data_IF_011704077329
#
_entry.id   IF_011704077329
#
_cell.length_a   1.000
_cell.length_b   1.000
_cell.length_c   1.000
_cell.angle_alpha   90.00
_cell.angle_beta   90.00
_cell.angle_gamma   90.00
#
_symmetry.space_group_name_H-M   'P 1'
#
loop_
_entity.id
_entity.type
_entity.pdbx_description
1 polymer ?
#
# COMPACT_ATOMS: atom_id res chain seq x y z
N UNK A 1 42.83 -4.96 -18.01
CA UNK A 1 41.79 -5.89 -17.34
C UNK A 1 40.71 -4.87 -16.29
N UNK A 2 40.88 -4.03 -15.87
CA UNK A 2 40.26 -2.83 -14.55
C UNK A 2 39.39 -2.12 -15.00
N UNK A 3 38.72 -2.03 -16.75
CA UNK A 3 37.88 -1.61 -17.30
C UNK A 3 36.71 -1.78 -17.40
N UNK A 4 36.68 -2.77 -17.82
CA UNK A 4 35.44 -4.48 -17.52
C UNK A 4 34.65 -4.38 -16.51
N UNK A 5 35.12 -4.28 -15.65
CA UNK A 5 34.86 -4.72 -13.61
C UNK A 5 34.46 -3.07 -13.35
N UNK A 6 34.34 -2.39 -14.04
CA UNK A 6 34.12 -0.56 -13.33
C UNK A 6 32.36 -0.68 -14.41
N UNK A 7 32.76 -1.13 -15.63
CA UNK A 7 31.42 -0.92 -16.18
C UNK A 7 30.15 -1.75 -15.52
N UNK A 8 30.28 -3.24 -14.97
CA UNK A 8 29.45 -4.19 -14.54
C UNK A 8 29.35 -3.81 -13.35
N UNK A 9 29.84 -3.13 -12.39
CA UNK A 9 29.15 -2.58 -11.41
C UNK A 9 28.16 -1.26 -11.81
N UNK A 10 28.45 -0.21 -12.64
CA UNK A 10 27.52 0.52 -12.90
C UNK A 10 26.40 0.31 -13.35
N UNK A 11 26.09 -1.21 -13.97
CA UNK A 11 24.64 -1.45 -14.54
C UNK A 11 24.10 -2.20 -13.30
N UNK A 12 24.68 -2.60 -12.69
CA UNK A 12 24.17 -3.40 -11.27
C UNK A 12 23.46 -2.19 -10.64
N UNK A 13 23.67 -0.92 -10.43
CA UNK A 13 23.29 -0.20 -9.62
C UNK A 13 22.50 0.71 -10.43
N UNK A 14 22.23 0.33 -11.72
CA UNK A 14 20.37 0.92 -12.40
C UNK A 14 19.44 -0.24 -12.19
N UNK A 15 19.97 -1.28 -11.72
CA UNK A 15 18.67 -2.23 -11.72
C UNK A 15 18.33 -2.79 -10.42
N UNK A 16 18.89 -1.91 -9.71
CA UNK A 16 18.06 -1.87 -7.83
C UNK A 16 17.02 -1.22 -7.67
N UNK A 17 15.74 -1.89 -8.37
CA UNK A 17 14.33 -1.06 -9.04
C UNK A 17 14.06 -2.39 -7.66
N UNK A 18 13.76 -2.83 -6.68
CA UNK A 18 12.70 -3.49 -6.21
C UNK A 18 11.52 -2.54 -5.75
N UNK A 19 10.93 -2.34 -7.07
CA UNK A 19 9.54 -2.15 -6.64
C UNK A 19 8.87 -2.64 -6.01
N UNK A 20 8.71 -2.41 -4.48
CA UNK A 20 7.22 -2.61 -3.66
C UNK A 20 6.19 -2.35 -4.33
N UNK A 21 5.41 -3.45 -5.16
CA UNK A 21 4.54 -2.77 -5.87
C UNK A 21 3.46 -1.74 -5.41
N UNK A 22 3.52 -0.58 -5.33
CA UNK A 22 2.52 0.70 -4.71
C UNK A 22 1.12 0.49 -5.30
N UNK A 23 -0.14 0.03 -4.40
CA UNK A 23 -1.24 -0.56 -4.92
C UNK A 23 -1.99 0.98 -5.47
N UNK A 24 -2.23 0.64 -6.92
CA UNK A 24 -2.88 1.80 -7.77
C UNK A 24 -4.64 1.95 -6.85
N UNK A 25 -4.88 3.21 -7.47
CA UNK A 25 -6.52 3.12 -7.05
C UNK A 25 -7.13 1.99 -7.29
N UNK A 26 -7.45 1.16 -8.74
CA UNK A 26 -7.90 0.54 -9.12
C UNK A 26 -8.06 -0.79 -8.18
N UNK A 27 -6.56 -1.52 -8.19
CA UNK A 27 -6.11 -2.50 -6.95
C UNK A 27 -6.39 -2.21 -5.96
N UNK A 28 -6.80 -1.18 -5.27
CA UNK A 28 -6.99 -0.60 -4.19
C UNK A 28 -8.99 -0.78 -4.05
N UNK A 29 -8.81 -0.13 -4.88
CA UNK A 29 -11.00 -0.15 -4.92
C UNK A 29 -11.40 -1.47 -5.02
N UNK A 30 -10.56 -2.18 -5.75
CA UNK A 30 -11.51 -3.27 -6.18
C UNK A 30 -10.98 -4.29 -4.45
N UNK A 31 -9.97 -4.41 -4.35
CA UNK A 31 -10.00 -5.01 -2.98
C UNK A 31 -10.75 -4.71 -1.77
N UNK A 32 -10.96 -2.94 -1.55
CA UNK A 32 -11.94 -2.52 -0.78
C UNK A 32 -13.37 -3.46 -0.71
N UNK A 33 -13.28 -3.42 -1.87
CA UNK A 33 -14.92 -3.91 -2.44
C UNK A 33 -15.07 -6.02 -1.74
N UNK A 34 -14.09 -6.56 -2.39
CA UNK A 34 -13.83 -7.53 -1.97
C UNK A 34 -13.83 -7.97 -0.17
N UNK A 35 -12.96 -7.16 -0.09
CA UNK A 35 -12.58 -7.43 1.77
C UNK A 35 -14.02 -7.18 2.47
N UNK A 36 -14.83 -6.16 1.95
CA UNK A 36 -16.09 -6.03 2.90
C UNK A 36 -17.08 -6.88 2.61
N UNK A 37 -16.96 -7.90 1.64
CA UNK A 37 -18.21 -9.16 1.63
C UNK A 37 -17.63 -10.10 2.07
N UNK A 38 -16.44 -10.08 2.71
CA UNK A 38 -15.42 -11.22 3.41
C UNK A 38 -15.55 -10.96 5.10
N UNK A 39 -16.44 -12.19 5.62
CA UNK A 39 -17.05 -12.35 7.08
C UNK A 39 -15.48 -12.61 7.38
N UNK A 40 -15.36 -11.66 8.84
CA UNK A 40 -14.12 -11.39 9.30
C UNK A 40 -12.97 -10.99 9.07
N UNK A 41 -13.24 -10.29 8.14
CA UNK A 41 -11.80 -9.23 7.44
C UNK A 41 -11.62 -8.44 7.97
N UNK A 42 -12.57 -7.30 7.86
CA UNK A 42 -12.75 -6.44 8.59
C UNK A 42 -13.21 -6.04 9.98
N UNK A 43 -12.98 -4.81 10.79
CA UNK A 43 -13.21 -4.78 12.27
C UNK A 43 -14.86 -4.49 11.78
N UNK A 44 -15.92 -4.78 12.79
CA UNK A 44 -17.15 -4.64 12.90
C UNK A 44 -17.70 -3.56 13.47
N UNK A 45 -16.53 -2.84 14.05
CA UNK A 45 -17.40 -1.24 14.85
C UNK A 45 -16.19 -0.27 13.51
N UNK A 46 -17.12 0.75 13.54
CA UNK A 46 -16.40 1.99 12.13
C UNK A 46 -15.61 2.47 13.41
N UNK A 47 -14.10 2.82 12.91
CA UNK A 47 -13.28 3.55 13.64
C UNK A 47 -13.38 5.09 13.32
N UNK A 48 -12.71 6.27 14.34
CA UNK A 48 -12.87 7.38 14.24
C UNK A 48 -11.79 8.07 12.83
N UNK A 49 -12.84 9.00 12.16
CA UNK A 49 -12.05 8.97 11.02
C UNK A 49 -10.59 10.11 11.00
N UNK A 50 -9.85 10.00 12.36
CA UNK A 50 -9.01 10.60 12.56
C UNK A 50 -7.55 9.65 12.61
N UNK A 51 -8.34 7.74 12.98
CA UNK A 51 -7.62 6.89 12.71
C UNK A 51 -7.72 6.40 11.90
N UNK A 52 -8.58 6.52 10.89
CA UNK A 52 -8.73 6.14 9.40
C UNK A 52 -7.74 7.30 8.58
N UNK A 53 -7.71 8.32 8.93
CA UNK A 53 -6.80 9.30 8.02
C UNK A 53 -5.32 8.75 8.11
N UNK A 54 -4.84 8.63 9.56
CA UNK A 54 -3.47 7.89 9.92
C UNK A 54 -3.52 7.05 9.74
N UNK A 55 -3.92 5.74 9.59
CA UNK A 55 -3.78 4.68 8.80
C UNK A 55 -3.31 4.83 7.19
N UNK A 56 -4.36 5.97 6.90
CA UNK A 56 -4.23 5.87 5.43
C UNK A 56 -2.83 6.42 4.64
N UNK A 57 -2.23 7.74 5.57
CA UNK A 57 -1.42 8.61 5.15
C UNK A 57 0.07 7.91 5.96
N UNK A 58 -0.17 6.77 7.16
CA UNK A 58 0.92 6.03 6.80
C UNK A 58 1.10 4.93 5.71
N UNK A 59 -0.02 4.37 5.30
CA UNK A 59 0.09 3.80 4.17
C UNK A 59 1.14 4.28 3.01
N UNK A 60 0.55 5.42 2.53
CA UNK A 60 0.86 6.27 1.63
C UNK A 60 2.32 6.91 1.85
N UNK A 61 2.70 6.96 3.04
CA UNK A 61 4.09 7.09 2.95
C UNK A 61 5.42 6.02 3.38
N UNK A 62 4.89 5.02 3.40
CA UNK A 62 5.40 3.71 3.17
C UNK A 62 5.13 3.28 1.73
N UNK A 63 4.75 4.27 1.14
CA UNK A 63 4.87 3.62 -0.65
C UNK A 63 4.19 1.87 -0.82
N UNK A 64 2.78 1.63 0.17
CA UNK A 64 2.30 0.69 -0.29
C UNK A 64 0.62 1.02 -0.71
N UNK A 65 0.38 2.47 -0.95
CA UNK A 65 -0.61 2.86 -1.76
C UNK A 65 -0.15 3.63 -2.92
N UNK A 66 -1.10 4.20 -3.41
CA UNK A 66 -0.52 5.67 -4.51
C UNK A 66 -1.36 6.90 -3.78
N UNK A 67 -0.65 7.88 -4.37
CA UNK A 67 -1.23 9.27 -3.90
C UNK A 67 -2.93 9.40 -4.10
N UNK A 68 -3.28 8.89 -5.42
CA UNK A 68 -4.70 9.10 -5.71
C UNK A 68 -5.34 7.77 -5.21
N UNK A 69 -5.00 6.64 -4.79
CA UNK A 69 -5.70 5.70 -3.44
C UNK A 69 -5.70 6.15 -2.35
N UNK A 70 -5.03 7.09 -1.41
CA UNK A 70 -5.21 7.97 -0.45
C UNK A 70 -5.95 8.81 -0.40
N UNK A 71 -6.71 10.06 -1.73
CA UNK A 71 -7.12 10.71 -1.48
C UNK A 71 -8.44 10.01 -1.55
N UNK A 72 -8.59 9.11 -2.63
CA UNK A 72 -9.86 8.20 -2.60
C UNK A 72 -10.69 7.50 -1.49
N UNK A 73 -9.30 7.19 -0.55
CA UNK A 73 -9.53 6.00 0.73
C UNK A 73 -10.07 7.22 1.91
N UNK A 74 -9.65 8.76 1.45
CA UNK A 74 -10.22 9.79 2.72
C UNK A 74 -11.86 10.31 2.17
N UNK A 75 -11.91 10.16 1.09
CA UNK A 75 -13.01 10.73 0.48
C UNK A 75 -13.96 9.43 0.73
N UNK A 76 -13.94 8.84 0.55
CA UNK A 76 -14.69 7.34 0.57
C UNK A 76 -15.20 6.59 1.86
N UNK A 77 -13.92 6.88 2.68
CA UNK A 77 -13.81 6.40 4.27
C UNK A 77 -13.52 4.97 4.21
N UNK A 78 -12.60 4.52 3.29
CA UNK A 78 -12.02 3.19 3.60
C UNK A 78 -9.98 3.41 3.86
N UNK A 79 -9.83 2.06 5.02
CA UNK A 79 -8.53 2.25 5.20
C UNK A 79 -8.05 0.98 4.76
N UNK A 80 -6.56 0.79 4.58
CA UNK A 80 -5.41 -0.54 4.95
C UNK A 80 -5.77 -0.45 6.06
N UNK A 81 -5.96 -2.18 6.13
CA UNK A 81 -5.41 -2.88 7.56
C UNK A 81 -4.16 -3.56 6.94
N UNK A 82 -2.80 -3.27 7.49
CA UNK A 82 -1.16 -4.16 7.28
C UNK A 82 -1.14 -4.62 8.21
N UNK A 83 -0.61 -6.05 7.55
CA UNK A 83 -0.06 -6.99 8.47
C UNK A 83 1.33 -6.65 8.56
N UNK A 84 1.31 -6.59 10.26
CA UNK A 84 2.68 -5.85 11.25
C UNK A 84 3.79 -6.98 10.35
N UNK A 85 3.84 -8.40 10.08
CA UNK A 85 5.06 -9.47 9.59
C UNK A 85 5.68 -9.00 7.89
N UNK A 86 4.41 -8.79 7.14
CA UNK A 86 4.81 -8.77 6.07
C UNK A 86 4.60 -7.25 5.51
N UNK A 87 4.63 -6.71 6.37
CA UNK A 87 4.04 -5.02 6.02
C UNK A 87 3.74 -4.38 4.56
N UNK A 88 2.83 -5.67 4.24
CA UNK A 88 1.99 -5.72 3.22
C UNK A 88 0.45 -5.17 3.82
N UNK A 89 -0.25 -4.78 2.45
CA UNK A 89 -1.82 -4.83 2.73
C UNK A 89 -2.73 -5.99 2.82
N UNK A 90 -2.80 -6.41 4.03
CA UNK A 90 -3.91 -7.23 4.52
C UNK A 90 -5.07 -6.73 3.91
N UNK A 91 -6.21 -6.52 4.09
CA UNK A 91 -7.47 -5.74 4.14
C UNK A 91 -7.23 -4.16 3.88
N UNK A 92 -8.22 -3.79 2.96
CA UNK A 92 -8.74 -2.72 2.65
C UNK A 92 -10.12 -2.67 3.62
N UNK A 93 -10.43 -1.46 4.99
CA UNK A 93 -12.14 -1.87 5.32
C UNK A 93 -12.53 -0.52 5.41
N UNK A 94 -13.36 -0.58 5.43
CA UNK A 94 -14.28 0.51 5.84
C UNK A 94 -14.56 1.14 7.27
N UNK A 95 -14.38 2.57 7.63
CA UNK A 95 -14.01 3.10 8.35
C UNK A 95 -15.53 3.33 9.11
#
# INVERSE_FOLDING_TARGET
>A
MMIKTLALAGVLSLLSFESFATMDLATYAHRARIDAEMPGRCVYRPIPYQELKMRIDWAFHQGLITERAAWWSKAYGYYPVVDMFSQNIAAVCKG
#
